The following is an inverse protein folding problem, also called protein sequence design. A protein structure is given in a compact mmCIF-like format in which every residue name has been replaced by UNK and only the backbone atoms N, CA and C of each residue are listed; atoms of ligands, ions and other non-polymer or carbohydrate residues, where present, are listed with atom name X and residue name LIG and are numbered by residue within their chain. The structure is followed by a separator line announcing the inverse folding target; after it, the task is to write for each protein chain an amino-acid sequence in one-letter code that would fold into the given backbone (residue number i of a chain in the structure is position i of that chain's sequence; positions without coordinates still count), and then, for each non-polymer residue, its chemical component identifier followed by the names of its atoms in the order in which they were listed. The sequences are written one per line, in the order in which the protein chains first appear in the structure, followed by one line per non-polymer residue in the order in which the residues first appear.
data_IF_475142545503
#
_entry.id   IF_475142545503
#
_cell.length_a   1.000
_cell.length_b   1.000
_cell.length_c   1.000
_cell.angle_alpha   90.00
_cell.angle_beta   90.00
_cell.angle_gamma   90.00
#
_symmetry.space_group_name_H-M   'P 1'
#
loop_
_entity.id
_entity.type
_entity.pdbx_description
1 polymer ?
#
# COMPACT_ATOMS: atom_id res chain seq x y z
N UNK A 1 -9.07 -6.69 0.80
CA UNK A 1 -9.86 -6.87 2.53
C UNK A 1 -8.73 -6.94 3.69
N UNK A 2 -8.98 -6.23 4.55
CA UNK A 2 -7.74 -6.37 5.69
C UNK A 2 -7.70 -7.82 6.41
N UNK A 3 -6.42 -8.45 6.31
CA UNK A 3 -7.19 -9.65 7.16
C UNK A 3 -6.32 -9.12 8.15
N UNK A 4 -5.11 -8.21 8.69
CA UNK A 4 -5.00 -8.11 9.83
C UNK A 4 -3.74 -6.65 9.87
N UNK A 5 -3.73 -6.33 10.98
CA UNK A 5 -2.54 -4.89 11.06
C UNK A 5 -1.31 -5.13 11.69
N UNK A 6 -0.57 -4.45 11.76
CA UNK A 6 0.99 -4.48 12.38
C UNK A 6 0.73 -3.48 13.60
N UNK A 7 1.24 -3.13 14.82
CA UNK A 7 1.13 -2.36 15.79
C UNK A 7 1.56 -1.04 15.25
N UNK A 8 0.73 0.28 15.45
CA UNK A 8 0.76 1.39 15.82
C UNK A 8 -0.59 1.80 14.31
N UNK A 9 -0.83 0.65 14.06
CA UNK A 9 -1.73 0.98 12.65
C UNK A 9 -3.07 1.22 13.65
N UNK A 10 -4.09 2.55 13.37
CA UNK A 10 -5.22 3.04 14.29
C UNK A 10 -6.33 2.86 13.00
N UNK A 11 -6.12 3.61 11.83
CA UNK A 11 -7.08 3.97 10.75
C UNK A 11 -7.65 2.60 10.15
N UNK A 12 -7.19 1.36 10.19
CA UNK A 12 -7.42 0.04 9.65
C UNK A 12 -7.61 -0.76 10.66
N UNK A 13 -8.68 -1.80 10.26
CA UNK A 13 -9.13 -3.15 11.40
C UNK A 13 -9.38 -4.06 10.58
N UNK A 14 -9.13 -5.41 10.84
CA UNK A 14 -9.24 -6.39 9.50
C UNK A 14 -10.97 -6.54 9.61
N UNK A 15 -11.25 -6.66 8.36
CA UNK A 15 -12.56 -6.83 7.20
C UNK A 15 -12.88 -5.23 6.98
N UNK A 16 -11.40 -4.19 6.98
CA UNK A 16 -11.96 -3.06 6.25
C UNK A 16 -11.05 -3.59 4.29
N UNK A 17 -12.58 -2.95 3.47
CA UNK A 17 -12.48 -3.28 2.33
C UNK A 17 -11.50 -1.82 2.07
N UNK A 18 -10.41 -2.22 1.21
CA UNK A 18 -8.96 -1.66 0.99
C UNK A 18 -8.75 -1.60 -0.42
N UNK A 19 -8.07 -0.32 -1.07
CA UNK A 19 -7.65 -0.59 -2.30
C UNK A 19 -5.76 -0.28 -1.69
N UNK A 20 -4.94 -1.03 -2.30
CA UNK A 20 -3.77 -1.01 -2.62
C UNK A 20 -3.26 0.52 -3.60
N UNK A 21 -2.20 1.31 -3.05
CA UNK A 21 -1.80 2.87 -4.40
C UNK A 21 -0.08 2.51 -4.49
N UNK A 22 0.31 2.67 -5.44
CA UNK A 22 1.55 2.55 -5.47
C UNK A 22 2.76 3.93 -4.81
N UNK A 23 1.44 5.10 -4.76
CA UNK A 23 2.17 6.08 -3.92
C UNK A 23 1.56 6.66 -3.24
N UNK A 24 2.02 6.38 -1.63
CA UNK A 24 1.52 6.76 -0.58
C UNK A 24 1.71 7.88 -0.08
N UNK A 25 0.97 8.12 1.02
CA UNK A 25 0.88 9.33 1.97
C UNK A 25 0.97 8.66 3.43
N UNK A 26 1.96 9.54 3.74
CA UNK A 26 2.20 9.21 5.49
C UNK A 26 1.59 10.51 6.05
N UNK A 27 1.14 11.57 5.65
CA UNK A 27 -0.19 12.82 6.33
C UNK A 27 1.52 13.51 7.08
N UNK A 28 2.54 13.39 7.46
CA UNK A 28 3.35 13.86 8.72
C UNK A 28 4.28 14.77 7.68
N UNK A 29 5.32 14.19 6.71
CA UNK A 29 5.93 14.90 5.69
C UNK A 29 5.68 16.44 4.97
N UNK A 30 6.50 17.23 4.80
CA UNK A 30 6.51 18.66 4.56
C UNK A 30 5.50 18.53 2.97
N UNK A 31 5.63 17.18 2.24
CA UNK A 31 5.03 17.21 1.04
C UNK A 31 3.47 16.54 0.98
N UNK A 32 3.24 15.55 2.17
CA UNK A 32 1.75 15.93 2.56
C UNK A 32 1.20 16.71 3.15
N UNK A 33 1.64 17.55 3.73
CA UNK A 33 0.91 19.17 4.40
C UNK A 33 1.00 19.87 3.13
N UNK A 34 0.98 19.88 2.00
CA UNK A 34 1.22 20.74 0.89
C UNK A 34 0.24 20.35 0.04
N UNK A 35 -0.86 21.58 -0.29
CA UNK A 35 -1.96 21.55 -0.99
C UNK A 35 -1.42 21.20 -2.21
N UNK A 36 -0.55 21.51 -2.65
CA UNK A 36 0.27 21.53 -4.39
C UNK A 36 0.72 19.83 -4.90
N UNK A 37 1.22 18.92 -4.17
CA UNK A 37 1.62 17.84 -4.55
C UNK A 37 1.22 16.80 -3.72
N UNK A 38 0.88 15.42 -4.59
CA UNK A 38 0.64 14.50 -3.72
C UNK A 38 1.66 13.37 -3.19
N UNK A 39 3.59 13.95 -3.75
CA UNK A 39 4.29 13.23 -3.79
C UNK A 39 4.78 12.88 -2.50
N UNK A 40 4.61 12.05 -1.30
CA UNK A 40 5.27 11.88 -0.28
C UNK A 40 6.62 11.70 -0.16
N UNK A 41 7.15 12.45 0.38
CA UNK A 41 8.68 12.61 0.88
C UNK A 41 8.98 10.94 1.01
N UNK A 42 8.42 10.01 2.22
CA UNK A 42 9.04 9.16 2.51
C UNK A 42 8.49 7.01 1.31
N UNK A 43 7.07 7.79 1.26
CA UNK A 43 5.98 6.59 0.72
C UNK A 43 5.82 6.75 -1.05
N UNK A 44 6.46 7.87 -1.59
CA UNK A 44 6.39 7.81 -3.23
C UNK A 44 6.97 7.17 -3.93
N UNK A 45 6.43 6.83 -4.78
CA UNK A 45 6.67 5.64 -5.93
C UNK A 45 8.09 5.47 -6.16
N UNK A 46 8.95 4.57 -6.02
CA UNK A 46 10.33 3.95 -6.32
C UNK A 46 9.75 2.71 -7.07
N UNK A 47 10.15 2.57 -8.53
CA UNK A 47 10.54 1.65 -9.31
C UNK A 47 11.38 0.73 -9.22
N UNK A 48 12.34 1.02 -8.00
CA UNK A 48 13.95 0.44 -8.01
C UNK A 48 13.41 -0.49 -6.33
N UNK A 49 12.68 0.19 -5.56
CA UNK A 49 12.38 -0.52 -4.18
C UNK A 49 12.12 -1.71 -4.41
N UNK A 50 12.42 -2.67 -4.12
CA UNK A 50 11.70 -4.17 -4.07
C UNK A 50 11.73 -4.73 -2.82
N UNK A 51 11.97 -3.58 -1.58
CA UNK A 51 12.03 -4.22 -0.18
C UNK A 51 10.42 -3.15 1.03
N UNK A 52 10.27 -3.87 1.78
CA UNK A 52 9.49 -3.38 2.78
C UNK A 52 9.99 -2.10 3.72
N UNK A 53 9.72 -0.79 3.94
CA UNK A 53 10.10 0.33 4.09
C UNK A 53 10.86 0.24 5.56
N UNK A 54 9.72 -0.31 6.43
CA UNK A 54 10.37 -0.77 7.93
C UNK A 54 11.90 -1.44 8.38
N UNK A 55 11.87 -2.34 7.66
CA UNK A 55 13.27 -3.20 7.69
C UNK A 55 13.69 -3.99 6.66
N UNK A 56 13.78 -3.35 5.40
CA UNK A 56 14.57 -3.42 3.99
C UNK A 56 14.27 -5.05 3.80
N UNK A 57 13.31 -5.95 4.39
CA UNK A 57 13.24 -7.23 4.10
C UNK A 57 12.11 -7.53 2.96
N UNK A 58 11.84 -8.75 2.77
CA UNK A 58 10.55 -8.88 2.12
C UNK A 58 9.41 -9.91 2.78
N UNK A 59 8.15 -10.00 2.68
CA UNK A 59 7.10 -10.69 2.80
C UNK A 59 6.94 -12.12 2.07
N UNK A 60 7.17 -12.02 0.92
CA UNK A 60 7.13 -13.26 0.41
C UNK A 60 7.77 -14.26 0.27
N UNK A 61 8.18 -15.65 0.25
CA UNK A 61 8.91 -16.29 -0.30
C UNK A 61 8.61 -17.47 -0.42
N UNK A 62 9.78 -18.10 -0.95
CA UNK A 62 9.31 -19.26 -2.35
C UNK A 62 10.42 -20.51 -2.52
N UNK A 63 9.97 -21.47 -1.23
CA UNK A 63 10.88 -22.65 -1.00
C UNK A 63 12.46 -22.01 -0.45
N UNK A 64 11.66 -21.16 0.83
CA UNK A 64 12.85 -20.40 1.30
C UNK A 64 13.97 -19.66 0.44
N UNK A 65 13.83 -18.85 -0.62
CA UNK A 65 14.22 -17.68 -1.04
C UNK A 65 13.03 -16.79 -1.46
N UNK A 66 14.08 -15.65 -1.02
CA UNK A 66 12.72 -14.51 -0.51
C UNK A 66 12.19 -14.08 -2.57
N UNK A 67 11.02 -13.26 -2.32
CA UNK A 67 10.51 -12.77 -3.44
C UNK A 67 10.18 -11.37 -3.17
N UNK A 68 10.50 -10.52 -3.90
CA UNK A 68 10.94 -9.30 -3.95
C UNK A 68 9.54 -8.59 -4.37
N UNK A 69 9.15 -7.42 -3.86
CA UNK A 69 7.95 -6.58 -3.75
C UNK A 69 8.19 -6.00 -5.02
N UNK A 70 6.66 -5.93 -5.79
CA UNK A 70 6.76 -4.35 -6.53
C UNK A 70 5.98 -3.38 -6.35
N UNK A 71 6.48 -2.16 -6.52
CA UNK A 71 5.69 -0.86 -6.46
C UNK A 71 4.62 -0.84 -5.20
N UNK A 72 5.65 -1.09 -3.73
CA UNK A 72 4.86 -1.65 -2.33
C UNK A 72 3.26 -2.00 -2.27
N UNK A 73 3.04 -2.86 -3.44
CA UNK A 73 2.23 -3.42 -3.20
C UNK A 73 1.80 -4.72 -3.66
N UNK A 74 2.25 -5.21 -4.86
CA UNK A 74 2.36 -6.84 -5.06
C UNK A 74 1.30 -7.29 -5.14
N UNK A 75 0.27 -6.98 -6.00
CA UNK A 75 -0.85 -7.42 -5.27
C UNK A 75 -1.60 -8.83 -6.55
N UNK A 76 -0.50 -9.37 -6.84
CA UNK A 76 -0.42 -11.07 -8.19
C UNK A 76 -0.20 -12.13 -6.96
N UNK A 77 -0.95 -11.98 -5.44
CA UNK A 77 -0.67 -12.85 -4.31
C UNK A 77 -2.53 -12.54 -3.87
N UNK A 78 -2.57 -13.96 -3.20
CA UNK A 78 -4.01 -14.21 -2.89
C UNK A 78 -3.60 -13.52 -1.29
N UNK A 79 -2.58 -12.99 -0.68
CA UNK A 79 -2.29 -12.18 0.44
C UNK A 79 -1.02 -10.74 -0.28
N UNK A 80 -1.54 -9.92 0.55
CA UNK A 80 0.10 -9.55 0.42
C UNK A 80 0.33 -8.34 1.57
N UNK A 81 1.43 -7.38 1.68
CA UNK A 81 2.22 -7.05 3.17
C UNK A 81 1.92 -5.24 2.75
N UNK A 82 0.84 -4.53 2.74
CA UNK A 82 1.92 -3.03 2.05
C UNK A 82 1.83 -2.40 4.05
N UNK A 83 2.76 -1.26 3.81
CA UNK A 83 2.75 0.02 4.68
C UNK A 83 1.61 0.31 4.76
N UNK A 84 1.01 0.85 5.84
CA UNK A 84 0.00 1.60 6.14
C UNK A 84 -0.39 2.99 5.58
N UNK A 85 0.42 3.13 4.84
CA UNK A 85 0.60 4.66 3.53
C UNK A 85 0.14 4.37 2.11
N UNK A 86 0.24 2.87 2.07
CA UNK A 86 0.10 2.55 0.98
C UNK A 86 -0.84 1.69 0.74
N UNK A 87 -2.00 2.29 1.72
CA UNK A 87 -3.72 1.23 1.39
C UNK A 87 -4.52 2.58 1.84
N UNK A 88 -5.41 2.78 1.01
CA UNK A 88 -6.75 3.21 0.93
C UNK A 88 -8.09 2.53 1.51
N UNK A 89 -8.69 3.27 2.36
CA UNK A 89 -9.74 2.00 3.21
C UNK A 89 -10.84 2.99 2.00
N UNK A 90 -11.76 1.96 1.53
CA UNK A 90 -12.92 2.50 1.06
C UNK A 90 -13.90 2.23 1.62
N UNK A 91 -15.30 2.69 1.03
CA UNK A 91 -17.09 1.95 1.40
C UNK A 91 -16.52 0.30 1.67
N UNK A 92 -17.62 0.15 2.55
CA UNK A 92 -17.95 -1.41 2.00
C UNK A 92 -18.50 -1.82 1.23
N UNK A 93 -19.69 -1.03 0.71
CA UNK A 93 -20.55 -1.40 -0.10
C UNK A 93 -19.74 -0.98 -1.52
N UNK A 94 -18.94 -0.30 -1.12
CA UNK A 94 -18.42 -0.15 -2.79
C UNK A 94 -17.68 -1.73 -3.50
N UNK A 95 -18.22 -1.87 -4.96
CA UNK A 95 -17.89 -2.96 -5.46
C UNK A 95 -16.26 -2.90 -6.00
N UNK A 96 -15.30 -4.21 -5.10
CA UNK A 96 -14.12 -4.12 -5.22
C UNK A 96 -13.43 -4.22 -6.40
N UNK A 97 -14.26 -5.50 -7.41
CA UNK A 97 -13.94 -5.72 -9.08
C UNK A 97 -13.81 -4.48 -9.63
N UNK A 98 -14.85 -3.29 -9.29
CA UNK A 98 -14.38 -2.20 -9.70
C UNK A 98 -13.69 -0.95 -9.33
N UNK A 99 -13.38 -1.03 -7.72
CA UNK A 99 -12.89 0.12 -7.54
C UNK A 99 -11.30 -0.24 -7.03
N UNK A 100 -10.57 -1.59 -7.71
CA UNK A 100 -9.33 -2.28 -8.52
C UNK A 100 -8.94 -1.19 -9.25
N UNK A 101 -9.94 -0.78 -10.34
CA UNK A 101 -9.09 0.13 -11.43
C UNK A 101 -8.59 1.47 -11.35
N UNK A 102 -9.19 1.87 -10.07
CA UNK A 102 -8.86 3.35 -9.29
C UNK A 102 -7.36 3.48 -8.97
N UNK A 103 -6.98 2.29 -8.39
CA UNK A 103 -5.42 2.35 -7.60
C UNK A 103 -4.29 3.13 -7.93
N UNK A 104 -4.26 2.92 -9.86
CA UNK A 104 -3.51 3.14 -10.76
C UNK A 104 -3.77 3.88 -12.07
N UNK A 105 -4.04 2.98 -13.13
CA UNK A 105 -4.26 3.50 -14.46
C UNK A 105 -5.96 4.66 -14.83
N UNK A 106 -6.61 5.01 -13.91
CA UNK A 106 -7.56 5.84 -14.21
C UNK A 106 -7.69 6.39 -13.24
N UNK A 107 -7.07 6.55 -12.40
CA UNK A 107 -6.92 8.28 -11.15
C UNK A 107 -5.83 8.99 -11.97
N UNK A 108 -4.90 8.53 -12.87
CA UNK A 108 -3.57 9.05 -13.24
C UNK A 108 -3.50 9.83 -14.62
#
# INVERSE_FOLDING_TARGET
IVESVGEGVVDLKPGDHVVPIFNGECGDCVYCKSEKTNLCGKYRVDPFRSTMLNDDGTRFSVRGQPVYHFLSTSTFSEYTVLDYACVVKIDQKAPLEKMCLLSCGVST
#
